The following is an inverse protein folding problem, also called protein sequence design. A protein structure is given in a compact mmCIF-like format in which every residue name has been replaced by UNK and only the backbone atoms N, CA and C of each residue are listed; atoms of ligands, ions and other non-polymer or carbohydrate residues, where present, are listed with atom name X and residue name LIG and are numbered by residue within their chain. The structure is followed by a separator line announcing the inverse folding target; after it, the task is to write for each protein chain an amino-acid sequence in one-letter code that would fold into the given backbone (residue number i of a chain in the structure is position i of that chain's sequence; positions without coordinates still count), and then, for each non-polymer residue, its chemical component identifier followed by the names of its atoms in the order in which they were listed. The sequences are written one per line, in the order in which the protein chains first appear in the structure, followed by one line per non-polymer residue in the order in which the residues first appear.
data_IF_082709981112
#
_entry.id   IF_082709981112
#
_cell.length_a   1.000
_cell.length_b   1.000
_cell.length_c   1.000
_cell.angle_alpha   90.00
_cell.angle_beta   90.00
_cell.angle_gamma   90.00
#
_symmetry.space_group_name_H-M   'P 1'
#
loop_
_entity.id
_entity.type
_entity.pdbx_description
1 polymer ?
#
# COMPACT_ATOMS: atom_id res chain seq x y z
N UNK A 1 56.81 -0.19 28.20
CA UNK A 1 56.07 -0.97 27.13
C UNK A 1 55.38 -1.46 28.52
N UNK A 2 53.90 -1.40 28.69
CA UNK A 2 52.78 -1.50 29.84
C UNK A 2 52.81 -3.17 29.27
N UNK A 3 53.15 -4.39 30.14
CA UNK A 3 53.29 -5.42 30.40
C UNK A 3 51.04 -5.63 30.61
N UNK A 4 50.63 -5.91 29.71
CA UNK A 4 49.28 -6.82 30.22
C UNK A 4 49.40 -8.08 30.59
N UNK A 5 48.85 -8.41 31.70
CA UNK A 5 48.85 -9.37 32.01
C UNK A 5 47.52 -10.58 31.40
N UNK A 6 48.23 -11.77 31.24
CA UNK A 6 47.44 -12.53 30.21
C UNK A 6 45.44 -12.66 30.68
N UNK A 7 45.40 -12.86 31.66
CA UNK A 7 43.76 -12.23 31.97
C UNK A 7 43.51 -10.87 31.65
N UNK A 8 43.86 -9.97 31.62
CA UNK A 8 43.03 -9.14 30.97
C UNK A 8 43.15 -8.72 29.09
N UNK A 9 44.26 -9.61 28.50
CA UNK A 9 43.95 -9.59 27.02
C UNK A 9 42.76 -10.83 26.97
N UNK A 10 42.64 -11.61 27.55
CA UNK A 10 41.83 -12.15 27.88
C UNK A 10 40.14 -11.49 27.81
N UNK A 11 40.03 -11.12 28.90
CA UNK A 11 39.03 -10.43 28.69
C UNK A 11 38.94 -9.38 28.00
N UNK A 12 39.59 -8.65 27.66
CA UNK A 12 39.44 -7.65 26.68
C UNK A 12 39.04 -8.28 24.92
N UNK A 13 39.75 -9.15 24.88
CA UNK A 13 38.90 -10.30 23.25
C UNK A 13 37.87 -10.80 23.54
N UNK A 14 37.31 -11.54 24.57
CA UNK A 14 35.99 -11.16 24.93
C UNK A 14 35.03 -10.23 24.95
N UNK A 15 35.60 -9.50 25.70
CA UNK A 15 34.53 -8.02 25.70
C UNK A 15 35.01 -7.68 24.09
N UNK A 16 35.68 -7.62 23.57
CA UNK A 16 35.41 -7.91 21.97
C UNK A 16 34.23 -8.07 21.77
N UNK A 17 34.53 -9.33 21.32
CA UNK A 17 33.37 -10.53 20.65
C UNK A 17 32.33 -10.50 21.37
N UNK A 18 31.98 -9.95 22.49
CA UNK A 18 30.55 -9.45 23.07
C UNK A 18 30.08 -8.12 22.53
N UNK A 19 30.97 -7.24 22.36
CA UNK A 19 30.35 -5.90 21.47
C UNK A 19 30.32 -5.84 20.14
N UNK A 20 30.64 -7.09 19.45
CA UNK A 20 30.88 -7.43 17.96
C UNK A 20 28.79 -8.37 17.77
N UNK A 21 28.68 -9.14 19.14
CA UNK A 21 27.39 -9.66 18.62
C UNK A 21 26.54 -8.62 18.88
N UNK A 22 26.78 -7.76 20.06
CA UNK A 22 25.62 -7.06 20.58
C UNK A 22 25.29 -5.86 19.03
N UNK A 23 26.21 -5.18 18.38
CA UNK A 23 26.26 -4.06 17.35
C UNK A 23 25.19 -5.51 16.13
N UNK A 24 25.81 -6.60 15.78
CA UNK A 24 24.88 -7.74 14.75
C UNK A 24 23.52 -7.43 15.36
N UNK A 25 23.13 -7.18 15.86
CA UNK A 25 21.67 -8.01 17.04
C UNK A 25 21.30 -6.56 16.80
N UNK A 26 22.05 -5.24 17.02
CA UNK A 26 20.93 -4.40 16.81
C UNK A 26 20.66 -3.99 15.23
N UNK A 27 21.60 -4.23 15.23
CA UNK A 27 21.47 -3.83 13.20
C UNK A 27 20.70 -4.34 12.73
N UNK A 28 20.74 -6.33 13.04
CA UNK A 28 19.74 -6.97 12.23
C UNK A 28 18.23 -6.75 12.83
N UNK A 29 18.08 -6.30 14.54
CA UNK A 29 16.76 -5.91 14.29
C UNK A 29 15.91 -4.65 13.94
N UNK A 30 16.97 -3.89 13.52
CA UNK A 30 16.56 -1.96 13.03
C UNK A 30 16.51 -2.67 11.80
N UNK A 31 17.04 -3.61 11.06
CA UNK A 31 17.04 -4.15 9.47
C UNK A 31 15.36 -4.87 9.82
N UNK A 32 14.84 -5.57 10.16
CA UNK A 32 14.12 -6.23 9.82
C UNK A 32 12.86 -5.30 10.40
N UNK A 33 12.73 -4.64 11.43
CA UNK A 33 11.81 -3.47 11.84
C UNK A 33 11.84 -2.43 10.56
N UNK A 34 12.74 -2.12 10.03
CA UNK A 34 12.64 -1.33 8.26
C UNK A 34 11.93 -1.92 7.50
N UNK A 35 12.92 -3.61 7.72
CA UNK A 35 11.52 -4.15 6.17
C UNK A 35 10.35 -4.59 6.24
N UNK A 36 9.72 -4.56 7.93
CA UNK A 36 8.42 -4.88 7.98
C UNK A 36 7.66 -3.81 7.79
N UNK A 37 8.29 -2.47 7.94
CA UNK A 37 7.44 -1.35 7.92
C UNK A 37 7.18 -0.80 6.29
N UNK A 38 8.33 -1.24 5.76
CA UNK A 38 8.75 -0.91 4.10
C UNK A 38 7.43 -2.13 3.54
N UNK A 39 7.31 -3.25 4.21
CA UNK A 39 6.53 -3.61 2.85
C UNK A 39 5.02 -3.53 3.46
N UNK A 40 5.04 -3.22 4.75
CA UNK A 40 3.58 -2.55 5.09
C UNK A 40 3.06 -1.45 4.09
N UNK A 41 3.91 -0.08 4.04
CA UNK A 41 3.70 0.45 3.21
C UNK A 41 3.64 0.67 1.85
N UNK A 42 4.97 -0.73 1.57
CA UNK A 42 4.07 -0.77 -0.26
C UNK A 42 2.81 -1.84 -0.22
N UNK A 43 1.87 -2.57 0.88
CA UNK A 43 0.92 -3.45 0.38
C UNK A 43 -0.22 -2.37 0.71
N UNK A 44 -0.20 -1.12 1.44
CA UNK A 44 -1.06 -0.18 2.04
C UNK A 44 -1.41 0.72 0.73
N UNK A 45 0.53 1.57 0.67
CA UNK A 45 0.16 2.40 -0.10
C UNK A 45 0.29 2.19 -1.95
N UNK A 46 0.67 0.68 -2.08
CA UNK A 46 0.49 0.67 -3.79
C UNK A 46 -0.63 -0.43 -4.03
N UNK A 47 -0.21 -1.88 -3.28
CA UNK A 47 -1.15 -2.76 -4.03
C UNK A 47 -3.00 -2.80 -3.19
N UNK A 48 -2.83 -2.07 -2.26
CA UNK A 48 -4.79 -1.56 -1.47
C UNK A 48 -5.40 -1.00 -2.59
N UNK A 49 -4.48 0.53 -2.96
CA UNK A 49 -4.83 1.44 -3.68
C UNK A 49 -4.89 1.27 -5.57
N UNK A 50 -3.94 0.55 -5.81
CA UNK A 50 -4.09 -0.29 -7.08
C UNK A 50 -5.41 -1.31 -7.80
N UNK A 51 -5.64 -2.33 -6.14
CA UNK A 51 -6.93 -2.71 -6.12
C UNK A 51 -8.36 -1.79 -6.31
N UNK A 52 -8.09 -0.64 -5.12
CA UNK A 52 -9.30 0.34 -4.92
C UNK A 52 -9.93 0.71 -6.37
N UNK A 53 -8.62 0.98 -6.95
CA UNK A 53 -8.39 1.87 -8.75
C UNK A 53 -9.26 0.82 -9.90
N UNK A 54 -8.75 -0.46 -9.88
CA UNK A 54 -8.98 -1.49 -10.53
C UNK A 54 -10.64 -1.75 -10.50
N UNK A 55 -11.32 -1.82 -9.04
CA UNK A 55 -12.61 -2.09 -8.69
C UNK A 55 -13.60 -1.00 -9.20
N UNK A 56 -12.93 0.13 -8.77
CA UNK A 56 -13.74 1.25 -9.60
C UNK A 56 -13.78 1.17 -11.19
N UNK A 57 -12.94 0.52 -11.61
CA UNK A 57 -12.81 0.62 -13.48
C UNK A 57 -13.74 -0.62 -13.41
N UNK A 58 -13.37 -1.56 -12.94
CA UNK A 58 -14.62 -2.86 -12.80
C UNK A 58 -16.04 -2.73 -12.83
N UNK A 59 -16.42 -1.98 -11.68
CA UNK A 59 -17.49 -1.08 -11.49
C UNK A 59 -18.28 -0.51 -12.89
N UNK A 60 -17.45 0.45 -13.39
CA UNK A 60 -17.71 1.17 -14.44
C UNK A 60 -18.17 0.21 -15.35
N UNK A 61 -17.78 -0.70 -16.16
CA UNK A 61 -17.30 -1.60 -17.00
C UNK A 61 -18.59 -2.29 -16.70
N UNK A 62 -18.93 -2.95 -16.07
CA UNK A 62 -19.74 -4.14 -15.71
C UNK A 62 -21.00 -3.35 -15.34
N UNK A 63 -21.03 -2.49 -14.27
CA UNK A 63 -22.28 -2.28 -13.44
C UNK A 63 -23.30 -0.73 -14.02
N UNK A 64 -22.13 0.15 -14.49
CA UNK A 64 -22.79 0.95 -15.72
C UNK A 64 -22.93 0.59 -17.04
N UNK A 65 -22.14 0.81 -17.49
CA UNK A 65 -21.80 0.56 -19.22
C UNK A 65 -22.51 -0.50 -19.66
N UNK A 66 -22.43 -2.03 -18.96
CA UNK A 66 -23.05 -3.10 -19.68
C UNK A 66 -24.42 -3.04 -18.87
N UNK A 67 -24.36 -2.87 -18.10
CA UNK A 67 -26.20 -2.94 -17.26
C UNK A 67 -27.05 -1.46 -17.84
N UNK A 68 -26.08 -0.32 -19.09
CA UNK A 68 -27.22 0.76 -19.29
C UNK A 68 -27.37 -0.12 -20.94
N UNK A 69 -26.69 -0.84 -21.70
CA UNK A 69 -26.38 -1.65 -23.02
C UNK A 69 -27.31 -3.40 -22.65
N UNK A 70 -27.39 -3.57 -21.17
CA UNK A 70 -28.72 -4.72 -20.96
C UNK A 70 -30.28 -4.10 -20.99
N UNK A 71 -30.22 -2.82 -20.71
CA UNK A 71 -31.09 -2.50 -20.25
C UNK A 71 -31.72 -1.73 -21.96
N UNK A 72 -30.95 -1.28 -22.46
CA UNK A 72 -31.02 -0.72 -23.96
C UNK A 72 -31.31 -2.20 -24.51
N UNK A 73 -30.74 -3.37 -24.88
CA UNK A 73 -31.25 -4.78 -25.36
C UNK A 73 -32.59 -5.47 -24.98
N UNK A 74 -33.11 -4.78 -23.78
CA UNK A 74 -34.51 -5.49 -23.34
C UNK A 74 -34.11 -6.43 -22.14
N UNK A 75 -32.92 -7.00 -22.12
CA UNK A 75 -32.47 -8.08 -20.90
C UNK A 75 -32.26 -7.65 -19.57
N UNK A 76 -32.95 -6.26 -19.31
CA UNK A 76 -32.82 -5.89 -18.19
C UNK A 76 -33.85 -4.73 -17.90
N UNK A 77 -34.79 -4.52 -17.23
CA UNK A 77 -35.42 -3.25 -16.74
C UNK A 77 -34.52 -2.04 -16.61
N UNK A 78 -35.07 -0.63 -16.99
CA UNK A 78 -34.74 0.55 -16.66
C UNK A 78 -34.43 0.76 -15.60
N UNK A 79 -35.66 0.24 -14.64
CA UNK A 79 -35.52 0.48 -13.20
C UNK A 79 -34.88 -0.36 -12.15
N UNK A 80 -34.35 -1.69 -13.04
CA UNK A 80 -32.99 -2.41 -12.30
C UNK A 80 -31.62 -1.72 -12.47
N UNK A 81 -31.34 -1.32 -14.31
CA UNK A 81 -30.15 -0.43 -14.30
C UNK A 81 -29.53 0.76 -13.86
N UNK A 82 -31.44 1.69 -13.56
CA UNK A 82 -31.28 2.80 -12.63
C UNK A 82 -30.38 2.68 -11.69
N UNK A 83 -31.00 1.77 -10.85
CA UNK A 83 -30.40 0.79 -9.24
C UNK A 83 -28.85 0.61 -9.24
N UNK A 84 -28.57 -0.63 -10.70
CA UNK A 84 -27.23 -0.38 -10.58
C UNK A 84 -25.88 0.26 -10.65
N UNK A 85 -26.44 1.23 -11.61
CA UNK A 85 -25.73 2.79 -12.27
C UNK A 85 -25.75 3.35 -10.35
N UNK A 86 -26.93 3.39 -10.01
CA UNK A 86 -26.68 4.37 -8.54
C UNK A 86 -25.76 3.53 -7.42
N UNK A 87 -26.13 2.24 -7.43
CA UNK A 87 -25.61 1.48 -6.67
C UNK A 87 -23.45 1.45 -6.72
N UNK A 88 -23.47 1.64 -8.10
CA UNK A 88 -21.84 1.32 -8.60
C UNK A 88 -21.47 2.64 -8.15
N UNK A 89 -22.14 3.97 -8.38
CA UNK A 89 -21.69 5.39 -8.35
C UNK A 89 -21.41 5.56 -6.44
N UNK A 90 -22.23 4.89 -5.77
CA UNK A 90 -21.66 5.17 -4.72
C UNK A 90 -20.67 3.87 -3.79
N UNK A 91 -20.93 3.11 -4.54
CA UNK A 91 -19.55 2.56 -4.12
C UNK A 91 -18.03 3.05 -4.87
N UNK A 92 -18.08 3.62 -6.30
CA UNK A 92 -16.82 4.64 -6.87
C UNK A 92 -16.66 5.39 -5.71
N UNK A 93 -17.53 6.06 -5.57
CA UNK A 93 -17.58 7.41 -4.36
C UNK A 93 -16.36 6.87 -2.92
N UNK A 94 -16.89 5.73 -2.25
CA UNK A 94 -16.60 5.34 -1.30
C UNK A 94 -14.86 4.92 -1.50
N UNK A 95 -14.73 4.20 -2.66
CA UNK A 95 -13.68 3.39 -3.07
C UNK A 95 -12.57 5.03 -3.70
N UNK A 96 -12.71 5.66 -3.70
CA UNK A 96 -12.20 6.94 -4.91
C UNK A 96 -11.32 7.67 -3.63
N UNK A 97 -12.93 7.95 -2.59
CA UNK A 97 -12.31 8.69 -1.15
C UNK A 97 -11.45 7.61 -0.46
N UNK A 98 -11.36 6.59 -0.46
CA UNK A 98 -10.59 5.38 0.34
C UNK A 98 -9.11 5.80 -0.41
N UNK A 99 -8.65 5.46 -1.50
CA UNK A 99 -7.90 5.87 -2.65
C UNK A 99 -6.92 7.50 -2.74
N UNK A 100 -8.10 8.46 -2.24
CA UNK A 100 -7.41 9.71 -1.75
C UNK A 100 -6.44 10.05 -0.79
N UNK A 101 -6.88 9.01 0.55
CA UNK A 101 -6.57 9.41 1.56
C UNK A 101 -4.92 8.95 1.89
N UNK A 102 -4.46 7.53 0.79
CA UNK A 102 -3.48 7.04 0.58
C UNK A 102 -2.00 7.81 0.46
N UNK A 103 -0.85 7.56 0.47
CA UNK A 103 -0.09 8.52 0.51
C UNK A 103 0.22 8.43 -1.23
N UNK A 104 0.33 9.54 -2.05
CA UNK A 104 0.73 9.32 -3.44
C UNK A 104 2.16 9.54 -3.97
N UNK A 105 3.04 9.00 -4.85
CA UNK A 105 3.60 9.63 -5.20
C UNK A 105 3.58 10.93 -5.74
N UNK A 106 4.32 11.97 -6.64
CA UNK A 106 4.50 12.89 -6.99
C UNK A 106 3.43 13.28 -8.75
N UNK A 107 3.88 12.32 -9.33
CA UNK A 107 2.96 11.59 -10.35
C UNK A 107 1.77 10.87 -10.55
N UNK A 108 1.63 10.49 -9.32
CA UNK A 108 -0.21 10.54 -9.18
C UNK A 108 -1.11 10.86 -8.75
N UNK A 109 -0.24 12.55 -8.13
CA UNK A 109 -0.84 13.68 -7.31
C UNK A 109 -1.24 14.45 -8.50
N UNK A 110 -0.34 14.20 -9.71
CA UNK A 110 -0.48 15.28 -11.12
C UNK A 110 -1.34 14.64 -11.57
N UNK A 111 -1.58 13.56 -11.72
CA UNK A 111 -2.60 12.67 -12.61
C UNK A 111 -4.11 12.96 -11.86
N UNK A 112 -4.69 12.45 -10.69
CA UNK A 112 -5.00 13.29 -9.62
C UNK A 112 -5.74 14.64 -9.73
N UNK A 113 -4.73 15.72 -10.16
CA UNK A 113 -5.03 16.96 -10.00
C UNK A 113 -5.89 17.36 -11.31
N UNK A 114 -4.98 16.39 -12.38
CA UNK A 114 -5.63 16.78 -13.72
C UNK A 114 -6.88 16.31 -14.33
N UNK A 115 -7.26 15.70 -13.30
CA UNK A 115 -8.86 14.95 -13.13
C UNK A 115 -9.64 15.60 -12.05
N UNK A 116 -9.29 16.22 -11.41
CA UNK A 116 -10.29 17.47 -10.56
C UNK A 116 -10.87 18.69 -11.38
N UNK A 117 -10.35 18.36 -12.59
CA UNK A 117 -9.98 20.00 -13.36
C UNK A 117 -10.96 19.73 -14.63
N UNK A 118 -11.84 18.51 -15.03
CA UNK A 118 -12.85 18.06 -15.83
C UNK A 118 -13.68 18.26 -14.94
#
# INVERSE_FOLDING_TARGET
MQKFTIRTRLLMLVGAMFTGFITIELMGFSALERGVASLNTVYLDRVVSLRDLKTIADLYAVKIVDSSHKARSGRMTYAQAEQEVKDAGRQIDMLWHSYQKTKKIDEEQRSVDALAKL
#
